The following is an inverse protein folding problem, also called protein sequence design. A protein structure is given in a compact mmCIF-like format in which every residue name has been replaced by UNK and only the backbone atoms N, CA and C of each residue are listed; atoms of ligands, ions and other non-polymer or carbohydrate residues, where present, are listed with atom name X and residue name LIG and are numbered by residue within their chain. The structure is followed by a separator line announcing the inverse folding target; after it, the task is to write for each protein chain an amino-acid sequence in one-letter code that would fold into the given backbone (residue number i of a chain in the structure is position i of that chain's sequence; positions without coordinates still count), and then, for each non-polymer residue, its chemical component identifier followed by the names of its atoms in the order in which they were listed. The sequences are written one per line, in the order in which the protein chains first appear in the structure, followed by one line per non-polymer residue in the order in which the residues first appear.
data_IF_766062304546
#
_entry.id   IF_766062304546
#
_cell.length_a   1.000
_cell.length_b   1.000
_cell.length_c   1.000
_cell.angle_alpha   90.00
_cell.angle_beta   90.00
_cell.angle_gamma   90.00
#
_symmetry.space_group_name_H-M   'P 1'
#
loop_
_entity.id
_entity.type
_entity.pdbx_description
1 polymer ?
#
# COMPACT_ATOMS: atom_id res chain seq x y z
N UNK A 1 22.95 -37.67 -26.07
CA UNK A 1 21.54 -36.90 -26.79
C UNK A 1 20.40 -37.01 -25.74
N UNK A 2 20.43 -36.12 -25.54
CA UNK A 2 20.42 -34.72 -24.14
C UNK A 2 19.87 -34.69 -23.33
N UNK A 3 20.89 -33.96 -22.49
CA UNK A 3 20.67 -33.32 -21.44
C UNK A 3 19.84 -32.46 -21.46
N UNK A 4 18.23 -32.25 -20.94
CA UNK A 4 17.75 -31.34 -20.89
C UNK A 4 17.50 -30.17 -19.52
N UNK A 5 18.73 -29.84 -18.97
CA UNK A 5 18.51 -28.84 -17.47
C UNK A 5 17.60 -27.40 -17.86
N UNK A 6 16.74 -26.90 -17.46
CA UNK A 6 16.55 -25.95 -17.67
C UNK A 6 17.24 -24.25 -17.37
N UNK A 7 17.42 -23.40 -17.99
CA UNK A 7 18.13 -22.26 -18.11
C UNK A 7 17.79 -21.83 -16.52
N UNK A 8 18.94 -21.69 -15.85
CA UNK A 8 18.79 -20.86 -14.37
C UNK A 8 19.21 -19.90 -14.77
N UNK A 9 17.99 -19.06 -14.24
CA UNK A 9 17.82 -17.29 -14.03
C UNK A 9 18.89 -16.51 -13.52
N UNK A 10 19.50 -15.57 -13.73
CA UNK A 10 20.46 -14.69 -12.53
C UNK A 10 19.77 -14.69 -11.51
N UNK A 11 20.01 -14.73 -10.39
CA UNK A 11 19.86 -14.47 -8.77
C UNK A 11 20.61 -13.49 -8.20
N UNK A 12 20.50 -12.33 -8.54
CA UNK A 12 21.17 -10.83 -7.89
C UNK A 12 21.02 -11.57 -6.19
N UNK A 13 22.59 -11.52 -6.25
CA UNK A 13 23.30 -12.15 -5.02
C UNK A 13 23.46 -11.41 -3.62
N UNK A 14 22.76 -11.03 -2.73
CA UNK A 14 23.06 -9.74 -2.10
C UNK A 14 24.15 -10.35 -1.20
N UNK A 15 24.83 -9.87 -1.70
CA UNK A 15 26.07 -10.45 -0.92
C UNK A 15 26.23 -9.85 0.72
N UNK A 16 26.69 -10.57 2.05
CA UNK A 16 26.62 -10.59 2.66
C UNK A 16 27.35 -9.16 3.64
N UNK A 17 26.53 -8.49 4.60
CA UNK A 17 26.98 -7.16 5.24
C UNK A 17 28.24 -7.72 5.85
N UNK A 18 28.92 -7.08 4.75
CA UNK A 18 30.49 -7.21 5.77
C UNK A 18 30.75 -5.68 6.97
N UNK A 19 30.31 -5.76 8.07
CA UNK A 19 31.00 -4.78 8.62
C UNK A 19 32.22 -4.07 8.33
N UNK A 20 32.60 -3.02 7.81
CA UNK A 20 33.58 -2.33 7.61
C UNK A 20 34.38 -1.80 8.93
N UNK A 21 35.49 -2.25 8.84
CA UNK A 21 36.12 -1.75 10.01
C UNK A 21 36.27 0.20 9.82
N UNK A 22 35.50 0.68 10.40
CA UNK A 22 35.26 2.21 10.23
C UNK A 22 33.39 3.00 10.11
N UNK A 23 32.65 2.29 10.06
CA UNK A 23 31.43 2.14 10.64
C UNK A 23 31.22 3.32 11.67
N UNK A 24 29.80 4.47 11.50
CA UNK A 24 29.88 5.44 13.00
C UNK A 24 29.89 4.42 13.79
N UNK A 25 30.03 4.66 14.71
CA UNK A 25 29.71 4.44 16.58
C UNK A 25 27.60 4.02 16.76
N UNK A 26 27.50 3.09 17.42
CA UNK A 26 26.33 2.25 17.58
C UNK A 26 25.91 3.41 18.29
N UNK A 27 24.90 3.75 18.10
CA UNK A 27 23.82 5.04 18.88
C UNK A 27 23.63 4.30 20.25
N UNK A 28 24.22 4.85 21.46
CA UNK A 28 24.07 4.48 22.63
C UNK A 28 22.66 4.26 23.21
N UNK A 29 22.31 3.45 23.81
CA UNK A 29 21.01 2.95 24.70
C UNK A 29 21.22 4.33 25.77
N UNK A 30 20.19 4.99 25.29
CA UNK A 30 20.44 6.56 26.40
C UNK A 30 19.64 5.63 27.40
N UNK A 31 20.58 5.49 28.58
CA UNK A 31 19.39 5.49 29.95
C UNK A 31 19.30 6.29 30.82
N UNK A 32 18.26 6.66 31.20
CA UNK A 32 17.18 7.61 31.55
C UNK A 32 18.04 8.23 32.44
N UNK A 33 17.99 9.44 32.81
CA UNK A 33 18.50 9.97 34.20
C UNK A 33 17.61 10.45 34.67
N UNK A 34 17.37 10.06 36.32
CA UNK A 34 16.26 9.89 36.94
C UNK A 34 16.56 11.73 38.03
N UNK A 35 15.49 12.25 37.89
CA UNK A 35 15.19 13.52 38.50
C UNK A 35 14.78 14.96 38.27
N UNK A 36 13.50 15.28 37.86
CA UNK A 36 13.17 16.48 38.75
C UNK A 36 12.22 17.02 38.67
N UNK A 37 11.08 17.26 39.13
CA UNK A 37 9.84 17.65 38.97
C UNK A 37 9.68 18.87 38.38
N UNK A 38 9.04 19.00 36.86
CA UNK A 38 9.23 20.25 36.15
C UNK A 38 7.55 19.60 36.62
N UNK A 39 6.60 20.37 37.38
CA UNK A 39 4.97 20.46 37.33
C UNK A 39 4.99 20.93 36.13
N UNK A 40 4.22 20.14 34.83
CA UNK A 40 3.69 20.25 33.84
C UNK A 40 2.08 20.51 33.75
N UNK A 41 1.46 21.96 33.71
CA UNK A 41 0.10 21.91 33.74
C UNK A 41 -0.20 20.79 32.30
N UNK A 42 -0.92 20.36 32.71
CA UNK A 42 -1.65 19.79 31.36
C UNK A 42 -2.25 20.37 30.34
N UNK A 43 -2.02 20.93 29.76
CA UNK A 43 -2.79 21.46 28.28
C UNK A 43 -3.34 20.26 27.82
N UNK A 44 -4.70 20.19 27.73
CA UNK A 44 -5.93 19.46 27.46
C UNK A 44 -5.35 18.75 25.83
N UNK A 45 -5.01 17.70 25.70
CA UNK A 45 -4.17 17.55 24.41
C UNK A 45 -5.50 17.06 23.50
N UNK A 46 -5.58 18.08 22.25
CA UNK A 46 -7.22 17.51 21.10
C UNK A 46 -6.86 16.29 20.92
N UNK A 47 -8.20 16.13 21.43
CA UNK A 47 -9.04 14.01 20.69
C UNK A 47 -7.59 13.93 19.55
N UNK A 48 -7.21 12.36 19.67
CA UNK A 48 -6.81 11.97 18.41
C UNK A 48 -7.94 11.96 17.23
N UNK A 49 -7.70 12.45 16.02
CA UNK A 49 -8.31 12.13 14.39
C UNK A 49 -9.08 10.58 15.11
N UNK A 50 -10.34 10.68 14.76
CA UNK A 50 -10.93 9.09 14.39
C UNK A 50 -10.09 8.38 13.85
N UNK A 51 -10.18 7.03 13.74
CA UNK A 51 -9.52 6.02 13.36
C UNK A 51 -10.29 6.26 11.60
N UNK A 52 -9.45 6.06 11.06
CA UNK A 52 -9.71 6.16 9.45
C UNK A 52 -10.81 4.94 8.84
N UNK A 53 -11.88 5.22 8.65
CA UNK A 53 -13.10 3.94 8.06
C UNK A 53 -12.26 3.01 7.65
N UNK A 54 -13.06 1.50 7.51
CA UNK A 54 -12.47 0.48 7.02
C UNK A 54 -12.42 0.74 5.69
N UNK A 55 -11.31 0.29 4.66
CA UNK A 55 -11.59 -0.24 3.45
C UNK A 55 -12.70 -0.44 2.53
N UNK A 56 -13.81 -0.12 2.78
CA UNK A 56 -14.91 -0.31 2.15
C UNK A 56 -14.98 -0.36 0.15
N UNK A 57 -15.18 -0.96 -0.20
CA UNK A 57 -15.36 -1.20 -1.81
C UNK A 57 -15.52 -2.43 -2.51
N UNK A 58 -16.17 -2.34 -3.49
CA UNK A 58 -16.91 -3.85 -3.98
C UNK A 58 -15.95 -3.75 -4.72
N UNK A 59 -14.66 -2.89 -4.91
CA UNK A 59 -13.99 -3.36 -6.06
C UNK A 59 -12.41 -3.78 -5.81
N UNK A 60 -11.83 -4.53 -6.70
CA UNK A 60 -10.51 -4.78 -6.04
C UNK A 60 -9.46 -4.49 -7.20
N UNK A 61 -8.32 -4.17 -6.85
CA UNK A 61 -7.72 -3.53 -7.75
C UNK A 61 -6.48 -5.00 -8.46
N UNK A 62 -6.28 -5.08 -9.28
CA UNK A 62 -5.85 -6.11 -9.89
C UNK A 62 -4.28 -5.85 -9.79
N UNK A 63 -4.01 -4.91 -10.20
CA UNK A 63 -2.28 -4.77 -9.96
C UNK A 63 -1.63 -4.77 -8.43
N UNK A 64 -2.30 -3.51 -7.73
CA UNK A 64 -2.09 -4.25 -5.96
C UNK A 64 -2.87 -5.17 -5.00
N UNK A 65 -3.95 -5.00 -5.88
CA UNK A 65 -4.76 -6.04 -4.96
C UNK A 65 -5.38 -5.15 -3.81
N UNK A 66 -5.39 -3.59 -4.16
CA UNK A 66 -6.12 -2.98 -2.49
C UNK A 66 -7.68 -3.36 -3.06
N UNK A 67 -8.26 -2.99 -1.93
CA UNK A 67 -9.83 -2.64 -2.28
C UNK A 67 -9.79 -1.17 -2.34
N UNK A 68 -11.16 -0.89 -3.11
CA UNK A 68 -11.56 0.29 -3.62
C UNK A 68 -12.82 0.78 -4.07
N UNK A 69 -13.35 1.63 -3.57
CA UNK A 69 -14.70 2.36 -4.35
C UNK A 69 -14.58 2.85 -5.32
N UNK A 70 -15.03 2.86 -6.58
CA UNK A 70 -15.15 3.87 -7.61
C UNK A 70 -15.70 4.96 -7.65
N UNK A 71 -15.28 6.43 -7.76
CA UNK A 71 -16.02 7.57 -6.95
C UNK A 71 -16.89 7.84 -8.47
N UNK A 72 -18.41 7.92 -7.42
CA UNK A 72 -19.67 8.02 -8.23
C UNK A 72 -19.41 9.79 -9.16
N UNK A 73 -18.74 10.50 -8.35
CA UNK A 73 -18.67 11.90 -8.96
C UNK A 73 -17.75 12.11 -10.52
N UNK A 74 -16.91 11.34 -10.90
CA UNK A 74 -16.38 11.03 -11.78
C UNK A 74 -17.26 11.07 -12.89
N UNK A 75 -16.61 11.50 -14.08
CA UNK A 75 -17.52 11.87 -15.70
C UNK A 75 -17.64 10.33 -16.21
N UNK A 76 -18.21 9.61 -17.04
CA UNK A 76 -18.29 8.68 -17.30
C UNK A 76 -17.06 8.66 -18.38
N UNK A 77 -16.46 9.43 -18.83
CA UNK A 77 -15.20 9.23 -19.57
C UNK A 77 -13.59 9.64 -19.27
N UNK A 78 -13.75 10.05 -18.01
CA UNK A 78 -12.76 9.76 -16.90
C UNK A 78 -12.26 8.40 -16.41
N UNK A 79 -10.67 8.22 -16.42
CA UNK A 79 -10.15 7.26 -15.74
C UNK A 79 -10.31 7.04 -14.52
N UNK A 80 -11.09 6.01 -13.69
CA UNK A 80 -10.55 5.69 -12.75
C UNK A 80 -9.32 4.78 -12.26
N UNK A 81 -8.87 5.64 -11.11
CA UNK A 81 -7.25 5.39 -10.72
C UNK A 81 -7.71 4.64 -9.18
N UNK A 82 -6.89 3.93 -9.31
CA UNK A 82 -6.47 2.86 -7.93
C UNK A 82 -5.86 3.93 -6.58
N UNK A 83 -6.77 4.04 -5.84
CA UNK A 83 -5.95 5.24 -4.85
C UNK A 83 -4.58 4.62 -4.00
N UNK A 84 -4.29 3.34 -3.99
CA UNK A 84 -2.78 2.79 -3.36
C UNK A 84 -2.11 2.53 -4.36
N UNK A 85 -1.84 2.37 -5.69
CA UNK A 85 -1.24 1.99 -6.66
C UNK A 85 -0.91 3.47 -8.08
N UNK A 86 -2.50 4.09 -7.90
CA UNK A 86 -1.94 5.11 -9.03
C UNK A 86 -2.19 4.65 -10.28
N UNK A 87 -2.45 3.36 -10.47
CA UNK A 87 -2.77 3.08 -11.90
C UNK A 87 -4.32 3.03 -12.61
N UNK A 88 -4.90 3.53 -13.73
CA UNK A 88 -5.67 3.51 -14.84
C UNK A 88 -6.19 2.44 -14.17
N UNK A 89 -7.20 2.42 -14.45
CA UNK A 89 -8.28 0.55 -13.78
C UNK A 89 -8.86 0.76 -14.91
N UNK A 90 -9.75 1.80 -15.61
CA UNK A 90 -10.76 1.63 -15.96
C UNK A 90 -11.72 3.21 -16.72
N UNK A 91 -12.46 3.33 -17.65
CA UNK A 91 -13.49 4.49 -17.49
C UNK A 91 -14.49 4.36 -16.50
N UNK A 92 -14.88 5.25 -16.03
CA UNK A 92 -16.11 5.34 -14.78
C UNK A 92 -17.24 4.72 -15.48
N UNK A 93 -17.50 4.86 -16.64
CA UNK A 93 -18.64 4.45 -17.65
C UNK A 93 -18.25 2.47 -17.28
N UNK A 94 -17.37 1.57 -16.90
CA UNK A 94 -16.85 0.52 -17.91
C UNK A 94 -17.39 0.18 -16.14
N UNK A 95 -17.29 0.66 -15.28
CA UNK A 95 -17.54 0.20 -13.79
C UNK A 95 -18.91 0.08 -13.45
N UNK A 96 -19.54 1.49 -14.41
CA UNK A 96 -21.55 1.89 -13.88
C UNK A 96 -22.05 0.86 -15.03
N UNK A 97 -21.25 0.68 -16.19
CA UNK A 97 -21.99 -0.71 -17.18
C UNK A 97 -22.58 -1.82 -15.90
N UNK A 98 -24.14 -2.25 -16.65
CA UNK A 98 -24.50 -3.47 -15.64
C UNK A 98 -25.05 -4.17 -17.14
N UNK A 99 -24.31 -5.38 -17.28
CA UNK A 99 -23.15 -6.32 -16.28
C UNK A 99 -22.31 -5.07 -16.51
N UNK A 100 -20.87 -5.40 -15.46
CA UNK A 100 -19.63 -4.51 -15.21
C UNK A 100 -18.79 -5.00 -16.85
N UNK A 101 -17.98 -4.16 -17.14
CA UNK A 101 -16.78 -4.41 -18.67
C UNK A 101 -15.93 -4.82 -17.69
N UNK A 102 -15.44 -5.88 -17.05
CA UNK A 102 -14.67 -6.40 -16.35
C UNK A 102 -13.15 -6.64 -17.59
N UNK A 103 -13.54 -6.96 -18.94
CA UNK A 103 -12.54 -6.93 -19.70
C UNK A 103 -11.46 -5.91 -19.99
N UNK A 104 -12.43 -5.17 -20.03
CA UNK A 104 -11.53 -3.35 -19.99
C UNK A 104 -10.93 -3.17 -18.83
N UNK A 105 -12.06 -3.31 -17.41
CA UNK A 105 -11.17 -3.04 -16.68
C UNK A 105 -10.08 -4.11 -15.41
N UNK A 106 -9.30 -2.96 -15.60
CA UNK A 106 -8.11 -3.26 -14.94
C UNK A 106 -8.07 -3.89 -13.38
N UNK A 107 -9.75 -4.34 -12.87
CA UNK A 107 -10.46 -4.40 -11.11
C UNK A 107 -11.04 -5.88 -11.85
N UNK A 108 -11.35 -6.21 -10.42
CA UNK A 108 -12.10 -7.34 -9.88
C UNK A 108 -13.24 -7.02 -9.00
N UNK A 109 -14.47 -6.92 -9.72
CA UNK A 109 -15.88 -6.53 -8.79
C UNK A 109 -15.75 -8.11 -7.86
N UNK A 110 -15.96 -7.79 -6.66
CA UNK A 110 -16.00 -8.28 -5.15
C UNK A 110 -17.34 -8.62 -4.97
N UNK A 111 -18.13 -8.70 -5.74
CA UNK A 111 -19.82 -9.00 -5.44
C UNK A 111 -19.86 -10.27 -4.47
N UNK A 112 -20.82 -9.84 -3.31
CA UNK A 112 -20.87 -10.30 -1.70
C UNK A 112 -21.77 -11.25 -2.63
N UNK A 113 -21.63 -12.67 -2.43
CA UNK A 113 -22.67 -13.59 -2.52
C UNK A 113 -23.67 -13.86 -1.80
#
# INVERSE_FOLDING_TARGET
MSDSEPPRRKTLSLKSAVAAPGGPPPLERMVKPSARATVFTPQAAAPPPPPAPPPTGDWKCKPCGTRFDPPAELADEDSVRCPSCNARLGLASDFRADPPNLEKLRARHLKKA
#
